data_IF_582632420624
#
_entry.id   IF_582632420624
#
_cell.length_a   1.000
_cell.length_b   1.000
_cell.length_c   1.000
_cell.angle_alpha   90.00
_cell.angle_beta   90.00
_cell.angle_gamma   90.00
#
_symmetry.space_group_name_H-M   'P 1'
#
loop_
_entity.id
_entity.type
_entity.pdbx_description
1 polymer ?
#
# COMPACT_ATOMS: atom_id res chain seq x y z
N UNK A 1 -15.77 -15.73 -0.94
CA UNK A 1 -14.75 -15.12 -1.64
C UNK A 1 -15.18 -14.03 -2.54
N UNK A 2 -15.02 -12.80 -2.30
CA UNK A 2 -15.44 -11.70 -3.25
C UNK A 2 -14.48 -11.05 -4.23
N UNK A 3 -14.47 -11.21 -5.21
CA UNK A 3 -13.49 -10.49 -6.50
C UNK A 3 -13.87 -9.12 -6.73
N UNK A 4 -12.84 -8.62 -7.22
CA UNK A 4 -13.38 -7.28 -8.07
C UNK A 4 -12.13 -6.50 -8.53
N UNK A 5 -12.20 -5.68 -9.61
CA UNK A 5 -11.63 -4.70 -10.17
C UNK A 5 -10.56 -4.34 -9.90
N UNK A 6 -9.26 -4.73 -10.27
CA UNK A 6 -8.11 -3.63 -9.67
C UNK A 6 -7.62 -2.65 -10.88
N UNK A 7 -8.18 -1.72 -10.63
CA UNK A 7 -7.97 -0.27 -10.96
C UNK A 7 -6.51 0.63 -10.83
N UNK A 8 -5.73 0.45 -10.03
CA UNK A 8 -4.59 0.79 -9.78
C UNK A 8 -3.88 0.56 -8.62
N UNK A 9 -2.86 0.23 -9.35
CA UNK A 9 -1.62 -0.45 -7.93
C UNK A 9 -0.45 0.31 -7.89
N UNK A 10 -0.22 1.29 -6.48
CA UNK A 10 1.05 1.51 -5.97
C UNK A 10 1.72 0.95 -5.01
N UNK A 11 3.20 0.78 -4.99
CA UNK A 11 3.85 0.12 -4.33
C UNK A 11 4.95 0.72 -3.47
N UNK A 12 5.18 0.83 -2.15
CA UNK A 12 6.28 1.21 -1.92
C UNK A 12 7.37 0.40 -1.17
N UNK A 13 8.44 0.70 -1.42
CA UNK A 13 9.65 0.14 -0.88
C UNK A 13 10.58 0.99 -0.32
N UNK A 14 11.41 0.24 0.89
CA UNK A 14 12.29 0.72 0.86
C UNK A 14 13.97 1.19 0.09
N UNK A 15 14.31 2.04 -0.76
CA UNK A 15 15.06 2.17 -1.03
C UNK A 15 16.40 3.26 -0.62
N UNK A 16 17.69 2.82 -0.45
CA UNK A 16 18.80 3.46 0.64
C UNK A 16 18.13 4.53 1.58
N UNK A 17 17.53 3.84 2.72
CA UNK A 17 16.80 3.77 3.65
C UNK A 17 15.82 5.27 3.75
N UNK A 18 15.36 5.26 2.15
CA UNK A 18 14.05 6.09 2.02
C UNK A 18 12.80 5.14 1.21
N UNK A 19 11.82 5.74 1.91
CA UNK A 19 10.37 4.67 1.09
C UNK A 19 10.56 5.93 0.08
N UNK A 20 10.55 4.55 -1.27
CA UNK A 20 10.24 5.06 -2.85
C UNK A 20 9.09 4.65 -3.40
N UNK A 21 8.30 5.27 -3.56
CA UNK A 21 6.88 4.96 -4.07
C UNK A 21 7.17 4.61 -5.79
N UNK A 22 6.23 3.90 -6.60
CA UNK A 22 6.60 3.24 -7.50
C UNK A 22 4.85 3.10 -8.35
N UNK A 23 4.61 3.55 -9.19
CA UNK A 23 2.89 3.72 -9.95
C UNK A 23 3.13 2.41 -10.64
N UNK A 24 2.31 1.12 -10.79
CA UNK A 24 2.76 -0.25 -11.45
C UNK A 24 1.72 -0.26 -12.22
N UNK A 25 2.29 0.27 -13.85
CA UNK A 25 1.11 0.10 -15.03
C UNK A 25 0.94 -0.83 -14.62
N UNK A 26 -0.46 -1.56 -14.90
CA UNK A 26 -1.56 -2.32 -15.20
C UNK A 26 -1.73 -2.94 -16.54
N UNK A 27 -1.97 -3.44 -17.03
CA UNK A 27 -2.54 -3.87 -18.09
C UNK A 27 -4.54 -4.62 -17.90
N UNK A 28 -3.99 -5.46 -17.12
CA UNK A 28 -5.47 -5.90 -16.65
C UNK A 28 -5.36 -6.21 -14.78
N UNK A 29 -5.93 -6.02 -14.01
CA UNK A 29 -5.93 -6.49 -12.23
C UNK A 29 -7.14 -7.18 -12.13
N UNK A 30 -6.44 -8.21 -10.89
CA UNK A 30 -7.97 -8.54 -9.71
C UNK A 30 -7.66 -8.46 -8.53
N UNK A 31 -8.25 -8.32 -7.40
CA UNK A 31 -8.29 -8.43 -6.53
C UNK A 31 -9.32 -9.14 -5.83
N UNK A 32 -8.90 -9.64 -4.74
CA UNK A 32 -9.63 -10.72 -3.87
C UNK A 32 -9.39 -10.50 -2.51
N UNK A 33 -10.75 -10.68 -1.85
CA UNK A 33 -10.97 -10.81 -0.32
C UNK A 33 -11.58 -12.03 -0.43
N UNK A 34 -10.06 -12.93 0.19
CA UNK A 34 -10.17 -14.36 0.45
C UNK A 34 -11.46 -14.39 1.72
N UNK A 35 -11.81 -13.35 2.40
CA UNK A 35 -12.99 -13.26 3.59
C UNK A 35 -13.04 -14.26 4.60
N UNK A 36 -11.39 -14.95 5.12
CA UNK A 36 -11.11 -15.61 6.23
C UNK A 36 -10.93 -14.77 7.29
N UNK A 37 -10.80 -15.32 8.34
CA UNK A 37 -10.42 -14.17 9.97
C UNK A 37 -9.29 -13.49 9.96
N UNK A 38 -8.76 -13.12 9.04
CA UNK A 38 -7.14 -13.11 9.25
C UNK A 38 -7.12 -11.45 8.27
N UNK A 39 -8.19 -11.10 7.39
CA UNK A 39 -7.86 -9.93 6.10
C UNK A 39 -7.53 -10.49 4.94
N UNK A 40 -7.05 -11.78 4.75
CA UNK A 40 -5.99 -11.55 3.52
C UNK A 40 -6.70 -11.31 2.57
N UNK A 41 -5.96 -10.98 1.64
CA UNK A 41 -6.23 -10.47 -0.01
C UNK A 41 -5.20 -11.08 -0.34
N UNK A 42 -5.43 -11.39 -1.67
CA UNK A 42 -4.96 -11.78 -2.87
C UNK A 42 -4.86 -10.68 -3.83
N UNK A 43 -3.51 -9.83 -4.32
CA UNK A 43 -3.87 -9.03 -5.49
C UNK A 43 -2.81 -9.73 -7.15
N UNK A 44 -3.68 -9.40 -7.79
CA UNK A 44 -3.29 -10.11 -9.01
C UNK A 44 -3.11 -8.57 -9.93
N UNK A 45 -1.73 -9.05 -10.48
CA UNK A 45 -1.62 -7.66 -11.95
C UNK A 45 -1.60 -8.41 -13.07
N UNK A 46 -1.66 -7.84 -13.99
CA UNK A 46 -0.65 -8.61 -15.42
C UNK A 46 0.16 -7.12 -15.82
N UNK A 47 1.11 -6.96 -16.11
CA UNK A 47 2.12 -5.88 -16.28
C UNK A 47 3.34 -6.22 -17.25
N UNK A 48 3.96 -5.02 -17.29
CA UNK A 48 5.29 -4.98 -17.95
C UNK A 48 6.17 -6.04 -17.55
N UNK A 49 6.90 -6.67 -18.81
CA UNK A 49 7.92 -7.63 -18.04
C UNK A 49 9.64 -6.80 -17.69
N UNK A 50 9.48 -5.66 -17.95
CA UNK A 50 10.95 -4.95 -17.23
C UNK A 50 10.32 -5.25 -15.77
N UNK A 51 9.53 -5.12 -15.47
CA UNK A 51 9.07 -5.18 -14.11
C UNK A 51 9.75 -5.99 -13.12
N UNK A 52 9.71 -7.28 -13.97
CA UNK A 52 10.15 -8.39 -13.70
C UNK A 52 11.37 -8.42 -12.60
N UNK A 53 12.80 -7.74 -13.12
CA UNK A 53 13.60 -7.49 -11.85
C UNK A 53 13.68 -6.88 -10.86
N UNK A 54 12.42 -5.94 -10.12
CA UNK A 54 12.00 -5.14 -9.16
C UNK A 54 11.67 -6.65 -8.18
N UNK A 55 10.04 -6.83 -9.13
CA UNK A 55 9.63 -7.91 -8.36
C UNK A 55 10.62 -8.96 -7.65
N UNK A 56 11.09 -9.77 -8.77
CA UNK A 56 11.88 -10.99 -8.52
C UNK A 56 13.16 -10.78 -7.06
N UNK A 57 13.76 -9.37 -7.40
CA UNK A 57 14.38 -9.20 -6.43
C UNK A 57 13.48 -9.39 -4.86
N UNK A 58 12.22 -8.49 -4.86
CA UNK A 58 11.69 -8.65 -3.22
C UNK A 58 10.97 -9.60 -3.28
N UNK A 59 11.00 -10.70 -4.38
CA UNK A 59 10.65 -11.93 -3.96
C UNK A 59 11.86 -12.81 -3.38
N UNK A 60 12.67 -12.78 -3.85
CA UNK A 60 13.79 -13.00 -3.28
C UNK A 60 14.73 -13.19 -2.31
N UNK A 61 14.75 -11.65 -1.86
CA UNK A 61 14.64 -11.52 0.08
C UNK A 61 13.32 -11.19 0.39
N UNK A 62 12.33 -12.20 -0.03
CA UNK A 62 11.38 -12.18 0.55
C UNK A 62 10.83 -11.14 1.69
N UNK A 63 10.84 -9.97 0.77
CA UNK A 63 10.70 -8.51 1.29
C UNK A 63 8.88 -8.12 1.55
N UNK A 64 9.05 -7.53 2.68
CA UNK A 64 7.56 -7.00 2.96
C UNK A 64 7.35 -5.00 1.83
N UNK A 65 6.51 -5.01 1.37
CA UNK A 65 6.36 -3.95 1.06
C UNK A 65 4.69 -3.45 1.27
N UNK A 66 4.20 -1.97 1.14
CA UNK A 66 3.36 -1.48 1.10
C UNK A 66 2.56 -1.28 -0.32
N UNK A 67 1.38 -2.08 -0.39
CA UNK A 67 0.70 -1.60 -1.73
C UNK A 67 -0.46 -1.04 -1.44
N UNK A 68 -1.10 -0.21 -2.43
CA UNK A 68 -2.33 0.78 -2.28
C UNK A 68 -2.77 -0.11 -3.68
N UNK A 69 -4.23 -0.42 -3.24
CA UNK A 69 -4.88 -1.16 -4.56
C UNK A 69 -6.18 0.36 -4.59
N UNK A 70 -6.61 0.72 -5.76
CA UNK A 70 -7.83 1.11 -6.38
C UNK A 70 -8.64 0.50 -6.80
N UNK A 71 -9.84 -0.18 -5.93
CA UNK A 71 -10.92 -0.78 -6.24
C UNK A 71 -12.01 -0.78 -7.10
N UNK A 72 -12.12 -1.80 -7.95
CA UNK A 72 -13.47 -1.34 -8.51
C UNK A 72 -13.70 -0.24 -9.32
N UNK A 73 -13.29 0.91 -8.82
CA UNK A 73 -13.40 2.32 -10.01
C UNK A 73 -12.02 3.37 -9.68
N UNK A 74 -11.81 3.77 -10.31
CA UNK A 74 -10.61 4.83 -10.27
C UNK A 74 -10.56 5.58 -9.26
N UNK A 75 -11.99 6.01 -9.48
CA UNK A 75 -12.10 7.28 -8.55
C UNK A 75 -12.42 7.37 -6.70
N UNK A 76 -12.38 5.81 -6.55
CA UNK A 76 -12.39 5.11 -5.28
C UNK A 76 -11.17 5.32 -4.66
N UNK A 77 -11.11 5.79 -3.30
CA UNK A 77 -9.59 5.77 -2.64
C UNK A 77 -8.94 4.65 -2.28
N UNK A 78 -8.05 4.48 -2.52
CA UNK A 78 -6.82 3.10 -2.32
C UNK A 78 -7.10 3.03 -1.06
N UNK A 79 -7.04 1.28 -1.47
CA UNK A 79 -6.74 0.64 -0.02
C UNK A 79 -5.30 0.23 0.13
N UNK A 80 -4.76 0.52 1.51
CA UNK A 80 -3.55 0.34 1.82
C UNK A 80 -3.52 -1.32 2.60
N UNK A 81 -2.17 -2.35 1.92
CA UNK A 81 -1.62 -3.34 2.47
C UNK A 81 -0.49 -3.53 2.88
N UNK A 82 -0.24 -4.43 3.55
CA UNK A 82 1.15 -5.16 3.56
C UNK A 82 0.78 -6.31 2.62
N UNK A 83 2.22 -6.53 1.49
CA UNK A 83 1.84 -7.20 0.75
C UNK A 83 3.56 -7.90 0.54
N UNK A 84 3.65 -9.24 0.20
CA UNK A 84 5.03 -10.00 -0.40
C UNK A 84 4.60 -10.27 -1.96
N UNK A 85 5.43 -10.34 -2.32
CA UNK A 85 5.50 -11.71 -3.54
C UNK A 85 4.91 -12.42 -3.79
N UNK A 86 4.13 -13.42 -3.67
CA UNK A 86 4.07 -14.78 -3.59
C UNK A 86 4.33 -15.86 -5.11
N UNK A 87 3.78 -14.83 -5.93
CA UNK A 87 4.63 -15.74 -7.41
C UNK A 87 4.56 -14.55 -8.74
N UNK A 88 5.55 -15.12 -9.07
CA UNK A 88 5.77 -14.03 -10.48
C UNK A 88 5.90 -15.06 -11.70
N UNK A 89 5.02 -15.04 -12.58
CA UNK A 89 4.94 -15.62 -14.11
C UNK A 89 4.99 -15.05 -15.12
N UNK A 90 5.82 -15.50 -15.95
CA UNK A 90 5.99 -15.31 -17.37
C UNK A 90 4.99 -15.62 -17.79
N UNK A 91 3.75 -14.83 -19.06
CA UNK A 91 3.15 -15.21 -19.76
C UNK A 91 3.50 -14.91 -21.31
N UNK A 92 3.28 -15.12 -22.61
CA UNK A 92 3.97 -14.64 -24.09
C UNK A 92 4.19 -13.50 -24.11
N UNK A 93 3.26 -12.34 -23.42
CA UNK A 93 3.61 -10.67 -23.88
C UNK A 93 3.74 -9.89 -22.19
N UNK A 94 3.73 -10.73 -21.37
CA UNK A 94 3.10 -10.20 -20.07
C UNK A 94 3.90 -10.62 -18.84
N UNK A 95 3.66 -10.23 -17.66
CA UNK A 95 4.49 -10.22 -16.62
C UNK A 95 2.99 -10.81 -15.78
N UNK A 96 2.65 -11.90 -15.24
CA UNK A 96 2.03 -12.29 -13.76
C UNK A 96 2.69 -11.87 -12.61
N UNK A 97 1.89 -10.91 -11.78
CA UNK A 97 1.91 -10.59 -10.35
C UNK A 97 1.30 -10.90 -9.78
N UNK A 98 1.73 -12.06 -8.64
CA UNK A 98 0.89 -12.27 -7.65
C UNK A 98 1.33 -11.69 -6.03
N UNK A 99 0.60 -11.38 -5.49
CA UNK A 99 0.66 -10.69 -4.07
C UNK A 99 -0.05 -10.97 -3.14
N UNK A 100 0.56 -11.59 -2.08
CA UNK A 100 -0.11 -12.15 -0.78
C UNK A 100 -0.19 -10.68 0.19
N UNK A 101 -1.51 -10.41 0.60
CA UNK A 101 -1.26 -9.35 0.95
C UNK A 101 -2.57 -9.56 2.65
N UNK A 102 -2.09 -8.62 3.31
CA UNK A 102 -3.34 -8.63 4.85
C UNK A 102 -3.38 -6.95 4.66
N UNK A 103 -5.02 -6.66 4.77
CA UNK A 103 -4.83 -5.58 4.91
C UNK A 103 -4.85 -4.37 5.89
N UNK A 104 -4.38 -3.22 5.71
CA UNK A 104 -4.08 -2.26 6.96
C UNK A 104 -4.97 -1.87 7.29
N UNK A 105 -5.50 -2.05 8.64
CA UNK A 105 -6.53 -1.41 9.92
C UNK A 105 -5.64 -0.36 9.85
N UNK A 106 -6.12 0.80 9.23
CA UNK A 106 -5.44 1.93 10.26
C UNK A 106 -6.84 2.50 11.16
N UNK A 107 -6.82 2.13 12.58
CA UNK A 107 -7.77 1.93 12.94
C UNK A 107 -7.19 3.85 14.20
N UNK A 108 -7.43 4.95 13.63
CA UNK A 108 -7.34 5.94 14.08
C UNK A 108 -6.45 6.71 14.37
N UNK A 109 -5.38 6.02 13.95
CA UNK A 109 -3.49 6.68 14.76
C UNK A 109 -3.51 7.37 14.14
N UNK A 110 -3.38 7.88 12.72
CA UNK A 110 -2.89 8.37 11.87
C UNK A 110 -3.42 9.89 12.29
N UNK A 111 -5.10 9.88 12.01
CA UNK A 111 -5.65 11.04 12.65
C UNK A 111 -5.48 11.95 13.97
N UNK A 112 -4.91 10.74 15.01
CA UNK A 112 -4.97 10.82 16.13
C UNK A 112 -3.20 11.86 15.93
N UNK A 113 -2.35 10.91 15.43
CA UNK A 113 -1.19 11.61 15.07
C UNK A 113 -1.00 12.72 14.89
N UNK A 114 -1.47 13.15 13.52
CA UNK A 114 -1.76 14.48 13.18
C UNK A 114 -2.24 15.35 14.02
N UNK A 115 -3.28 14.98 14.69
CA UNK A 115 -4.02 15.68 15.79
C UNK A 115 -3.25 16.04 16.89
N UNK A 116 -2.62 14.92 17.32
CA UNK A 116 -1.54 15.51 18.29
C UNK A 116 -0.35 16.16 18.04
N UNK A 117 0.12 16.03 16.85
CA UNK A 117 1.16 16.75 16.29
C UNK A 117 0.48 18.80 15.77
N UNK A 118 -0.27 18.46 15.52
CA UNK A 118 -0.91 20.33 15.17
C UNK A 118 -0.66 20.59 16.62
N UNK A 119 -1.55 20.24 17.83
CA UNK A 119 -1.63 20.35 18.68
C UNK A 119 0.21 20.73 20.11
N UNK A 120 0.38 20.07 19.55
CA UNK A 120 2.05 20.09 20.25
C UNK A 120 2.62 21.24 19.59
N UNK A 121 2.27 21.83 18.51
CA UNK A 121 3.19 22.78 17.60
C UNK A 121 2.14 24.15 17.96
N UNK A 122 0.86 23.98 19.05
CA UNK A 122 0.19 25.29 19.61
C UNK A 122 -0.99 25.93 18.77
N UNK A 123 -1.11 25.03 17.66
CA UNK A 123 -2.32 25.09 16.92
C UNK A 123 -3.74 24.86 17.73
N UNK A 124 -4.44 26.15 17.57
CA UNK A 124 -6.44 25.69 18.42
C UNK A 124 -7.25 26.74 17.37
N UNK A 125 -8.49 25.92 17.37
CA UNK A 125 -9.43 26.48 16.93
C UNK A 125 -9.86 26.40 15.37
N UNK A 126 -10.02 26.90 14.64
CA UNK A 126 -10.04 27.26 13.42
C UNK A 126 -8.82 26.91 12.66
N UNK A 127 -7.34 27.31 13.31
CA UNK A 127 -6.20 27.11 12.47
C UNK A 127 -5.67 25.69 12.45
N UNK A 128 -6.22 25.16 13.65
CA UNK A 128 -5.88 23.29 13.73
C UNK A 128 -6.88 22.75 12.81
N UNK A 129 -8.11 23.32 12.82
CA UNK A 129 -9.32 22.55 11.66
C UNK A 129 -8.44 22.86 10.11
N UNK A 130 -8.02 23.94 10.15
CA UNK A 130 -8.02 23.84 8.53
C UNK A 130 -6.57 23.44 8.00
N UNK A 131 -5.90 23.55 9.07
CA UNK A 131 -3.90 22.69 9.45
C UNK A 131 -4.72 21.11 9.16
N UNK A 132 -5.68 20.45 9.99
CA UNK A 132 -5.49 18.89 10.27
C UNK A 132 -6.44 18.72 8.30
N UNK A 133 -7.10 19.62 8.01
CA UNK A 133 -7.85 19.57 6.64
C UNK A 133 -7.05 19.28 5.58
N UNK A 134 -6.54 20.40 5.58
CA UNK A 134 -5.46 20.86 4.75
C UNK A 134 -4.24 19.41 4.18
N UNK A 135 -3.66 18.84 5.40
CA UNK A 135 -2.82 17.71 5.91
C UNK A 135 -3.96 16.68 5.70
N UNK A 136 -4.87 16.53 5.48
CA UNK A 136 -5.57 15.33 5.43
C UNK A 136 -6.42 15.32 3.91
N UNK A 137 -6.07 16.07 3.46
CA UNK A 137 -6.10 16.44 1.98
C UNK A 137 -5.17 15.81 0.68
N UNK A 138 -3.64 16.67 1.77
CA UNK A 138 -2.92 16.33 1.01
C UNK A 138 -1.68 15.00 0.91
N UNK A 139 -2.49 14.45 2.47
CA UNK A 139 -1.53 13.39 2.97
C UNK A 139 -2.06 11.65 2.08
N UNK A 140 -2.96 11.94 0.91
CA UNK A 140 -2.74 11.47 0.07
C UNK A 140 -1.78 11.16 -1.08
N UNK A 141 -0.75 11.65 -0.58
CA UNK A 141 0.55 12.06 -1.50
C UNK A 141 1.46 11.95 -0.32
N UNK A 142 1.86 12.07 0.53
CA UNK A 142 2.73 12.07 1.69
C UNK A 142 2.69 10.88 2.88
N UNK A 143 2.00 9.82 2.44
CA UNK A 143 1.85 8.38 2.73
C UNK A 143 3.57 7.74 3.38
N UNK A 144 4.18 8.39 2.85
CA UNK A 144 5.83 7.88 3.13
C UNK A 144 6.04 7.39 4.50
N UNK A 145 5.85 8.92 5.41
CA UNK A 145 6.46 8.65 6.70
C UNK A 145 5.68 7.53 7.73
N UNK A 146 4.20 7.68 7.15
CA UNK A 146 3.64 6.30 8.29
C UNK A 146 3.70 4.85 7.88
N UNK A 147 3.96 5.05 6.42
CA UNK A 147 4.72 3.83 5.68
C UNK A 147 6.13 3.51 6.36
N UNK A 148 6.94 4.39 7.00
CA UNK A 148 8.40 3.82 7.24
C UNK A 148 7.81 2.93 8.56
N UNK A 149 7.29 4.00 9.49
CA UNK A 149 7.11 3.67 10.94
C UNK A 149 6.10 1.76 10.85
N UNK A 150 5.30 2.04 10.11
CA UNK A 150 4.36 1.06 9.94
C UNK A 150 5.74 -0.28 9.52
N UNK A 151 6.31 -0.65 8.29
CA UNK A 151 6.36 -1.37 7.75
C UNK A 151 7.87 -1.85 9.17
N UNK A 152 8.60 -0.76 10.10
CA UNK A 152 9.10 -1.13 10.72
C UNK A 152 8.58 -1.91 11.98
N UNK A 153 7.21 -1.31 12.68
CA UNK A 153 6.75 -2.11 13.76
C UNK A 153 6.16 -4.01 13.00
N UNK A 154 5.87 -3.83 11.74
CA UNK A 154 5.24 -4.87 10.79
C UNK A 154 6.56 -6.17 10.77
N UNK A 155 8.07 -5.57 10.28
CA UNK A 155 9.13 -6.27 10.12
C UNK A 155 8.94 -7.11 11.66
N UNK A 156 8.83 -6.26 13.11
CA UNK A 156 9.25 -6.50 14.36
C UNK A 156 7.81 -7.54 14.80
N UNK A 157 7.16 -7.36 14.03
CA UNK A 157 5.89 -8.80 14.47
C UNK A 157 5.83 -9.26 13.26
N UNK A 158 6.37 -10.06 12.69
CA UNK A 158 6.43 -11.11 11.83
C UNK A 158 5.07 -11.38 11.33
N UNK A 159 4.66 -10.83 10.16
CA UNK A 159 3.29 -10.54 10.05
C UNK A 159 3.04 -11.43 9.40
N UNK A 160 4.39 -12.34 8.34
CA UNK A 160 3.34 -13.54 7.44
C UNK A 160 4.32 -14.88 8.07
#
# INVERSE_FOLDING_TARGET
MKSFRLCKLMVFVEEHNQMTKHEIPLNDGLIINKENTDDHWLIEGLIQKDLFQFFNTLQANNELMIAEATITSIDNPPVSFVAKVSEIKFLKDQLQLLLDSKRLIRKDTISEIILKDLINKGLSGEQLLNEFKRIKKERGNEFQLIVENDIKIMKEKNIF
#
